data_IF_466271692859
#
_entry.id   IF_466271692859
#
_cell.length_a   1.000
_cell.length_b   1.000
_cell.length_c   1.000
_cell.angle_alpha   90.00
_cell.angle_beta   90.00
_cell.angle_gamma   90.00
#
_symmetry.space_group_name_H-M   'P 1'
#
loop_
_entity.id
_entity.type
_entity.pdbx_description
1 polymer ?
#
# COMPACT_ATOMS: atom_id res chain seq x y z
N UNK A 1 6.45 23.49 -19.26
CA UNK A 1 5.34 22.90 -19.39
C UNK A 1 4.03 23.39 -17.87
N UNK A 2 2.97 23.35 -18.26
CA UNK A 2 2.13 24.00 -17.75
C UNK A 2 0.83 22.72 -17.52
N UNK A 3 0.35 23.23 -16.45
CA UNK A 3 -0.94 21.57 -16.03
C UNK A 3 -2.01 22.85 -15.85
N UNK A 4 -3.02 22.42 -17.05
CA UNK A 4 -4.36 23.22 -17.36
C UNK A 4 -5.65 23.04 -16.05
N UNK A 5 -6.76 23.54 -15.92
CA UNK A 5 -7.72 22.79 -14.70
C UNK A 5 -8.19 21.68 -15.22
N UNK A 6 -8.24 21.76 -16.65
CA UNK A 6 -9.05 20.18 -16.88
C UNK A 6 -7.90 19.08 -16.81
N UNK A 7 -6.59 19.30 -16.96
CA UNK A 7 -5.22 18.11 -16.98
C UNK A 7 -5.49 17.74 -15.31
N UNK A 8 -5.52 19.21 -14.18
CA UNK A 8 -5.09 18.92 -12.45
C UNK A 8 -6.56 18.26 -12.47
N UNK A 9 -7.75 18.27 -13.12
CA UNK A 9 -9.04 17.60 -12.28
C UNK A 9 -9.28 15.97 -13.12
N UNK A 10 -8.72 15.71 -13.90
CA UNK A 10 -8.42 14.58 -14.71
C UNK A 10 -7.37 13.67 -13.32
N UNK A 11 -6.34 14.27 -13.56
CA UNK A 11 -5.41 13.68 -12.37
C UNK A 11 -6.13 13.12 -10.89
N UNK A 12 -6.72 14.69 -10.34
CA UNK A 12 -7.65 14.08 -9.40
C UNK A 12 -8.48 13.27 -9.60
N UNK A 13 -9.24 12.77 -10.39
CA UNK A 13 -10.08 12.01 -10.79
C UNK A 13 -9.34 10.57 -10.72
N UNK A 14 -8.14 10.25 -11.47
CA UNK A 14 -7.95 8.84 -10.99
C UNK A 14 -6.70 8.82 -9.63
N UNK A 15 -6.55 10.03 -8.92
CA UNK A 15 -5.87 9.82 -7.47
C UNK A 15 -7.05 9.36 -6.42
N UNK A 16 -8.13 9.48 -7.23
CA UNK A 16 -9.40 8.76 -5.86
C UNK A 16 -9.73 7.37 -6.56
N UNK A 17 -9.56 7.17 -7.90
CA UNK A 17 -9.67 5.92 -8.74
C UNK A 17 -8.88 5.24 -7.75
N UNK A 18 -7.68 5.43 -7.20
CA UNK A 18 -6.62 4.82 -6.32
C UNK A 18 -7.11 3.82 -4.85
N UNK A 19 -8.12 3.90 -5.04
CA UNK A 19 -7.94 4.22 -3.50
C UNK A 19 -8.81 2.50 -3.37
N UNK A 20 -8.31 2.50 -1.87
CA UNK A 20 -8.38 0.65 -1.77
C UNK A 20 -10.18 0.44 -1.28
N UNK A 21 -11.29 1.57 -1.16
CA UNK A 21 -12.03 0.62 -0.08
C UNK A 21 -13.69 0.94 -0.87
N UNK A 22 -13.65 1.37 -2.35
CA UNK A 22 -14.61 1.64 -3.46
C UNK A 22 -15.08 1.80 -4.53
N UNK A 23 -13.75 2.07 -5.38
CA UNK A 23 -13.79 2.36 -6.37
C UNK A 23 -13.54 1.85 -7.95
N UNK A 24 -11.67 1.70 -8.06
CA UNK A 24 -11.24 0.49 -8.71
C UNK A 24 -10.54 -0.87 -7.99
N UNK A 25 -11.12 0.01 -6.46
CA UNK A 25 -11.10 -1.47 -5.96
C UNK A 25 -9.19 -1.40 -5.20
N UNK A 26 -9.04 -3.15 -4.81
CA UNK A 26 -7.51 -2.83 -4.39
C UNK A 26 -6.87 -3.22 -5.11
N UNK A 27 -7.44 -4.20 -6.37
CA UNK A 27 -6.19 -5.14 -7.74
C UNK A 27 -6.09 -3.85 -8.54
N UNK A 28 -7.41 -3.09 -9.00
CA UNK A 28 -6.81 -2.60 -10.37
C UNK A 28 -6.87 -1.13 -9.81
N UNK A 29 -7.24 -0.52 -8.60
CA UNK A 29 -7.03 1.04 -7.97
C UNK A 29 -5.77 1.18 -7.41
N UNK A 30 -5.53 0.43 -6.31
CA UNK A 30 -4.10 0.58 -5.27
C UNK A 30 -3.22 -0.03 -6.01
N UNK A 31 -3.11 -1.58 -6.25
CA UNK A 31 -2.22 -2.39 -6.68
C UNK A 31 -1.63 -2.24 -8.20
N UNK A 32 -2.26 -1.43 -9.03
CA UNK A 32 -2.40 -1.23 -10.20
C UNK A 32 -1.84 0.25 -10.98
N UNK A 33 -3.30 1.67 -10.50
CA UNK A 33 -3.21 2.35 -11.75
C UNK A 33 -2.53 3.36 -10.37
N UNK A 34 -2.50 2.95 -8.89
CA UNK A 34 -1.87 3.80 -7.77
C UNK A 34 -0.32 3.90 -8.02
N UNK A 35 0.27 2.46 -8.58
CA UNK A 35 1.88 2.33 -8.27
C UNK A 35 2.30 3.35 -9.68
N UNK A 36 3.42 4.02 -9.26
CA UNK A 36 4.06 4.99 -9.98
C UNK A 36 4.55 4.81 -11.46
N UNK A 37 4.92 3.49 -11.47
CA UNK A 37 4.92 3.10 -13.29
C UNK A 37 3.79 3.49 -14.03
N UNK A 38 2.74 2.85 -13.63
CA UNK A 38 1.64 3.09 -14.29
C UNK A 38 0.72 4.59 -14.08
N UNK A 39 1.08 5.27 -12.95
CA UNK A 39 0.17 6.25 -12.97
C UNK A 39 1.68 7.39 -13.70
N UNK A 40 2.63 7.14 -13.89
CA UNK A 40 3.59 7.73 -14.87
C UNK A 40 3.15 7.34 -16.67
N UNK A 41 3.08 6.59 -16.80
CA UNK A 41 1.76 5.97 -18.38
C UNK A 41 0.79 6.94 -18.37
N UNK A 42 -0.41 7.05 -17.05
CA UNK A 42 -1.07 7.92 -17.11
C UNK A 42 -0.84 9.71 -17.11
N UNK A 43 0.04 10.03 -16.34
CA UNK A 43 0.50 11.29 -16.16
C UNK A 43 1.48 11.76 -17.76
N UNK A 44 1.66 10.87 -17.93
CA UNK A 44 2.18 11.16 -19.68
C UNK A 44 1.53 11.28 -20.66
N UNK A 45 0.31 10.44 -20.94
CA UNK A 45 -0.92 10.61 -21.85
C UNK A 45 -1.36 12.30 -21.00
N UNK A 46 -1.90 12.40 -20.19
CA UNK A 46 -2.47 13.84 -19.76
C UNK A 46 -1.73 14.86 -20.11
N UNK A 47 -0.43 14.80 -19.82
CA UNK A 47 0.32 16.24 -20.21
C UNK A 47 1.06 16.21 -21.18
N UNK A 48 1.01 15.00 -22.15
CA UNK A 48 1.04 15.09 -23.49
C UNK A 48 2.96 14.80 -23.31
N UNK A 49 3.69 14.34 -23.03
CA UNK A 49 4.93 13.51 -22.88
C UNK A 49 5.30 12.31 -21.74
N UNK A 50 4.84 11.36 -22.69
CA UNK A 50 4.72 9.76 -22.72
C UNK A 50 6.11 9.40 -22.02
N UNK A 51 7.15 9.70 -22.54
CA UNK A 51 8.70 9.53 -22.50
C UNK A 51 8.84 9.74 -21.04
N UNK A 52 8.70 11.02 -20.93
CA UNK A 52 8.90 11.90 -19.45
C UNK A 52 8.06 10.70 -18.48
N UNK A 53 6.90 10.77 -18.79
CA UNK A 53 5.68 10.77 -17.62
C UNK A 53 6.67 9.16 -17.02
N UNK A 54 6.75 7.75 -18.02
CA UNK A 54 7.23 6.68 -17.87
C UNK A 54 8.54 6.90 -17.08
N UNK A 55 9.44 7.58 -17.76
CA UNK A 55 10.33 7.44 -16.95
C UNK A 55 10.45 8.78 -15.18
N UNK A 56 10.04 9.56 -14.97
CA UNK A 56 9.54 9.70 -13.46
C UNK A 56 9.10 8.78 -13.22
N UNK A 57 7.79 7.85 -13.49
CA UNK A 57 7.31 6.57 -13.03
C UNK A 57 8.39 5.33 -12.40
N UNK A 58 8.99 5.33 -13.38
CA UNK A 58 9.85 4.47 -13.28
C UNK A 58 11.28 4.65 -12.04
N UNK A 59 11.87 5.76 -11.70
CA UNK A 59 12.44 6.68 -11.00
C UNK A 59 11.57 6.41 -9.83
N UNK A 60 10.39 6.88 -9.26
CA UNK A 60 9.81 6.54 -8.37
C UNK A 60 9.38 5.87 -7.75
N UNK A 61 8.85 4.62 -8.61
CA UNK A 61 8.95 3.37 -8.36
C UNK A 61 9.89 2.64 -7.90
N UNK A 62 10.90 2.50 -8.52
CA UNK A 62 12.21 1.97 -8.23
C UNK A 62 12.48 2.48 -6.44
N UNK A 63 11.98 3.40 -5.44
CA UNK A 63 12.36 4.22 -4.52
C UNK A 63 11.21 3.21 -3.63
N UNK A 64 9.96 3.23 -4.03
CA UNK A 64 8.85 2.21 -3.60
C UNK A 64 8.38 0.91 -3.88
N UNK A 65 9.15 0.12 -4.13
CA UNK A 65 9.10 -1.09 -5.23
C UNK A 65 9.01 -2.22 -3.77
N UNK A 66 9.33 -2.09 -2.50
CA UNK A 66 9.39 -3.15 -1.78
C UNK A 66 8.51 -2.34 -0.72
N UNK A 67 7.63 -1.28 -1.17
CA UNK A 67 6.32 -0.93 0.33
C UNK A 67 5.41 -1.70 0.06
N UNK A 68 5.58 -2.08 1.24
CA UNK A 68 4.48 -2.74 2.14
C UNK A 68 3.56 -2.19 3.03
N UNK A 69 2.14 -2.20 3.49
CA UNK A 69 1.36 -1.49 4.49
C UNK A 69 1.27 -2.21 5.54
N UNK A 70 1.99 -2.70 6.59
CA UNK A 70 1.74 -4.03 7.24
C UNK A 70 1.34 -3.05 8.30
N UNK A 71 -0.52 -3.75 8.79
CA UNK A 71 -1.16 -2.95 10.18
C UNK A 71 -2.11 -1.90 9.24
N UNK A 72 -2.21 -1.27 7.85
CA UNK A 72 -2.52 -0.22 7.54
C UNK A 72 -1.95 0.60 7.80
N UNK A 73 -0.40 0.97 8.71
CA UNK A 73 0.73 2.35 8.04
C UNK A 73 1.02 2.47 6.85
N UNK A 74 0.57 2.98 6.58
CA UNK A 74 1.03 3.73 5.34
C UNK A 74 2.12 4.79 5.60
N UNK A 75 3.19 5.09 5.01
CA UNK A 75 4.69 5.91 5.14
C UNK A 75 5.12 6.36 4.22
N UNK A 76 4.42 6.07 3.15
CA UNK A 76 4.56 7.31 1.70
C UNK A 76 2.83 6.85 1.20
N UNK A 77 2.76 7.64 0.97
CA UNK A 77 1.34 7.64 -0.09
C UNK A 77 1.72 7.57 -1.85
N UNK A 78 1.66 6.16 -2.10
CA UNK A 78 2.15 6.04 -3.50
C UNK A 78 1.21 6.38 -4.35
N UNK A 79 -0.33 6.88 -3.98
CA UNK A 79 -1.41 7.49 -4.53
C UNK A 79 -0.93 9.43 -5.26
N UNK A 80 -0.41 9.65 -3.63
CA UNK A 80 0.24 10.97 -3.90
C UNK A 80 1.36 11.27 -4.69
N UNK A 81 2.08 10.34 -4.46
CA UNK A 81 3.43 9.72 -5.46
C UNK A 81 2.97 9.97 -7.45
N UNK A 82 2.38 8.97 -7.40
CA UNK A 82 1.44 8.86 -8.39
C UNK A 82 0.90 9.98 -9.30
N UNK A 83 0.25 10.91 -8.58
CA UNK A 83 -1.07 11.70 -8.86
C UNK A 83 -0.47 13.36 -9.13
N UNK A 84 0.58 12.83 -8.28
CA UNK A 84 1.11 14.80 -7.68
C UNK A 84 2.35 14.70 -7.69
N UNK A 85 3.33 13.93 -7.32
CA UNK A 85 4.60 13.80 -7.87
C UNK A 85 4.90 14.05 -9.28
N UNK A 86 4.54 12.97 -9.99
CA UNK A 86 4.95 12.53 -11.09
C UNK A 86 4.41 13.85 -11.88
N UNK A 87 3.14 13.83 -12.23
CA UNK A 87 2.95 15.55 -13.16
C UNK A 87 4.04 16.75 -12.57
N UNK A 88 4.05 17.23 -11.09
CA UNK A 88 5.58 18.18 -10.88
C UNK A 88 6.49 17.68 -10.95
N UNK A 89 7.15 16.56 -11.35
CA UNK A 89 8.57 16.22 -11.44
C UNK A 89 8.33 16.36 -13.32
N UNK A 90 7.47 16.17 -13.69
CA UNK A 90 7.56 16.43 -15.44
C UNK A 90 7.54 17.76 -15.65
N UNK A 91 6.93 18.85 -14.64
CA UNK A 91 6.74 20.13 -15.25
C UNK A 91 8.68 20.55 -14.77
N UNK A 92 9.00 20.33 -13.59
CA UNK A 92 10.66 21.09 -13.52
C UNK A 92 11.37 20.70 -14.21
N UNK A 93 11.17 19.31 -14.67
CA UNK A 93 11.92 18.11 -16.23
C UNK A 93 12.28 18.95 -16.77
N UNK A 94 10.71 19.39 -16.92
CA UNK A 94 10.41 20.29 -18.78
C UNK A 94 10.80 21.52 -18.54
N UNK A 95 10.97 22.27 -17.76
CA UNK A 95 11.21 23.65 -17.34
C UNK A 95 12.85 23.73 -17.16
N UNK A 96 13.41 22.84 -16.43
CA UNK A 96 15.05 22.77 -16.70
C UNK A 96 15.26 22.49 -17.98
N UNK A 97 14.76 21.84 -18.74
CA UNK A 97 15.27 21.20 -20.06
C UNK A 97 16.11 19.94 -19.91
N UNK A 98 16.00 19.39 -18.79
CA UNK A 98 17.05 18.02 -18.40
C UNK A 98 16.50 17.22 -19.32
N UNK A 99 17.47 15.92 -20.14
CA UNK A 99 17.70 14.68 -20.46
C UNK A 99 15.73 13.98 -19.45
N UNK A 100 14.99 13.49 -19.97
CA UNK A 100 14.48 12.41 -19.63
C UNK A 100 14.93 11.44 -18.88
N UNK A 101 16.09 10.65 -19.50
CA UNK A 101 16.70 9.77 -19.18
C UNK A 101 17.55 9.83 -18.68
N UNK A 102 17.79 10.97 -18.55
CA UNK A 102 19.02 11.61 -17.48
C UNK A 102 19.23 10.76 -16.05
N UNK A 103 20.27 10.71 -15.36
CA UNK A 103 20.09 10.61 -13.88
C UNK A 103 20.21 11.90 -13.07
N UNK A 104 20.13 13.08 -13.64
CA UNK A 104 19.49 14.30 -12.83
C UNK A 104 17.86 14.70 -13.12
N UNK A 105 17.20 14.28 -13.83
CA UNK A 105 15.89 14.15 -13.70
C UNK A 105 15.42 12.91 -13.37
N UNK A 106 16.35 11.81 -12.92
CA UNK A 106 15.42 10.62 -12.24
C UNK A 106 16.09 10.89 -10.75
N UNK A 107 17.05 12.16 -10.29
CA UNK A 107 17.39 12.15 -8.70
C UNK A 107 16.09 13.41 -8.55
N UNK A 108 15.84 14.12 -9.60
CA UNK A 108 14.66 15.52 -9.54
C UNK A 108 13.15 14.50 -9.01
N UNK A 109 12.93 13.68 -9.93
CA UNK A 109 11.83 13.18 -9.60
C UNK A 109 11.93 11.98 -8.60
N UNK A 110 12.43 11.40 -7.74
CA UNK A 110 12.75 11.09 -6.60
C UNK A 110 12.76 11.53 -5.53
N UNK A 111 13.29 12.74 -5.76
CA UNK A 111 13.17 13.87 -5.23
C UNK A 111 12.26 14.50 -4.36
N UNK A 112 11.11 14.74 -5.64
CA UNK A 112 9.82 15.55 -5.72
C UNK A 112 9.07 14.32 -5.23
N UNK A 113 8.97 13.31 -5.47
CA UNK A 113 8.28 11.92 -5.36
C UNK A 113 8.72 11.51 -3.32
N UNK A 114 9.64 12.06 -2.86
CA UNK A 114 9.66 11.62 -1.46
C UNK A 114 8.84 12.85 -0.44
N UNK A 115 9.06 13.90 -1.12
CA UNK A 115 8.49 15.49 -0.72
C UNK A 115 6.97 15.02 -0.63
N UNK A 116 6.49 14.65 -1.70
CA UNK A 116 5.34 14.67 -2.15
C UNK A 116 4.43 13.33 -1.38
N UNK A 117 5.15 12.42 -1.44
CA UNK A 117 4.65 11.01 -0.67
C UNK A 117 4.39 10.70 1.09
N UNK A 118 5.15 12.02 1.28
CA UNK A 118 5.22 12.71 3.15
C UNK A 118 4.17 12.90 3.01
N UNK A 119 3.49 14.68 2.26
CA UNK A 119 2.21 14.79 2.40
C UNK A 119 1.47 14.14 1.88
N UNK A 120 1.05 13.26 1.14
CA UNK A 120 0.37 12.06 0.69
C UNK A 120 0.34 11.42 1.87
N UNK A 121 0.90 10.82 3.02
CA UNK A 121 0.08 10.46 4.16
C UNK A 121 -0.46 10.84 4.92
N UNK A 122 -0.33 12.35 5.17
CA UNK A 122 -1.36 13.13 5.92
C UNK A 122 -2.39 13.14 5.07
N UNK A 123 -2.66 13.54 3.61
CA UNK A 123 -4.29 13.21 3.09
C UNK A 123 -4.45 11.73 3.03
N UNK A 124 -3.75 10.24 2.85
CA UNK A 124 -4.33 9.22 3.22
C UNK A 124 -5.22 9.34 4.65
N UNK A 125 -4.12 9.57 5.75
CA UNK A 125 -4.78 9.55 6.93
C UNK A 125 -6.29 10.42 7.47
N UNK A 126 -5.92 11.85 6.39
CA UNK A 126 -7.33 12.20 6.61
C UNK A 126 -8.71 11.40 5.92
N UNK A 127 -8.14 10.97 4.87
CA UNK A 127 -9.66 9.77 3.81
C UNK A 127 -9.73 9.06 5.33
N UNK A 128 -8.45 8.17 5.72
CA UNK A 128 -8.95 7.08 6.84
C UNK A 128 -9.83 7.74 7.91
N UNK A 129 -9.66 8.77 8.56
CA UNK A 129 -10.35 9.35 9.72
C UNK A 129 -11.52 9.64 9.24
N UNK A 130 -11.90 10.31 7.96
CA UNK A 130 -13.09 10.74 8.08
C UNK A 130 -14.06 9.38 7.30
N UNK A 131 -13.48 8.35 6.99
CA UNK A 131 -14.18 6.83 6.50
C UNK A 131 -14.43 6.24 8.08
N UNK A 132 -13.69 6.69 8.93
CA UNK A 132 -14.30 6.13 10.63
C UNK A 132 -15.54 6.55 10.91
N UNK A 133 -16.18 8.23 10.28
CA UNK A 133 -17.39 8.52 10.64
C UNK A 133 -18.13 7.62 10.19
N UNK A 134 -18.18 7.46 8.64
CA UNK A 134 -18.71 6.69 7.46
C UNK A 134 -19.58 5.23 8.15
N UNK A 135 -17.82 4.60 9.14
CA UNK A 135 -18.06 3.31 9.22
C UNK A 135 -19.49 3.34 10.79
N UNK A 136 -18.90 4.48 11.86
CA UNK A 136 -20.20 4.37 13.07
C UNK A 136 -21.57 4.53 12.25
N UNK A 137 -21.63 5.08 11.15
CA UNK A 137 -23.37 5.33 10.89
C UNK A 137 -23.92 3.68 10.83
N UNK A 138 -22.01 3.27 9.69
CA UNK A 138 -22.71 1.47 9.51
C UNK A 138 -22.89 0.57 10.75
N UNK A 139 -22.12 0.66 11.78
CA UNK A 139 -22.53 -0.05 12.78
C UNK A 139 -23.70 0.33 13.33
N UNK A 140 -24.20 1.66 13.16
CA UNK A 140 -25.56 1.33 13.59
C UNK A 140 -26.74 1.33 13.08
N UNK A 141 -26.18 0.95 11.14
CA UNK A 141 -27.10 0.09 10.96
C UNK A 141 -27.48 -0.62 10.62
N UNK A 142 -26.25 -1.75 11.37
CA UNK A 142 -26.23 -2.95 11.23
C UNK A 142 -26.77 -3.44 12.59
N UNK A 143 -26.79 -2.84 13.60
CA UNK A 143 -27.49 -3.17 15.14
C UNK A 143 -29.11 -2.97 14.91
N UNK A 144 -29.47 -2.28 13.52
CA UNK A 144 -31.01 -1.87 13.39
C UNK A 144 -31.24 -2.83 12.19
N UNK A 145 -30.65 -3.92 12.09
CA UNK A 145 -30.67 -4.41 10.64
C UNK A 145 -30.91 -4.28 9.49
N UNK A 146 -30.82 -2.86 9.06
CA UNK A 146 -30.39 -2.07 8.22
C UNK A 146 -29.07 -2.53 7.13
N UNK A 147 -29.16 -3.79 6.90
CA UNK A 147 -27.61 -4.25 5.99
C UNK A 147 -27.44 -4.14 4.50
N UNK A 148 -28.76 -3.53 3.82
CA UNK A 148 -29.15 -2.68 2.56
C UNK A 148 -28.32 -1.23 2.32
N UNK A 149 -28.30 -0.95 3.45
CA UNK A 149 -27.40 0.49 3.91
C UNK A 149 -26.02 0.74 3.93
N UNK A 150 -25.35 -0.46 4.04
CA UNK A 150 -24.12 -1.02 4.54
C UNK A 150 -23.13 -0.75 3.01
N UNK A 151 -24.28 -1.35 1.51
CA UNK A 151 -23.48 -1.05 0.09
C UNK A 151 -23.20 0.19 0.45
N UNK A 152 -24.14 1.60 0.76
CA UNK A 152 -23.79 3.07 0.73
C UNK A 152 -22.32 3.21 1.54
N UNK A 153 -22.38 2.50 2.49
CA UNK A 153 -20.99 3.23 3.47
C UNK A 153 -19.89 2.43 2.93
N UNK A 154 -19.73 1.53 2.31
CA UNK A 154 -18.57 0.49 1.70
C UNK A 154 -18.42 1.69 0.85
N UNK A 155 -19.59 1.89 -0.39
CA UNK A 155 -18.84 2.05 -1.62
C UNK A 155 -19.65 3.73 -1.88
N UNK A 156 -20.29 3.77 -1.26
CA UNK A 156 -21.14 5.92 -1.33
C UNK A 156 -20.20 6.65 -1.07
N UNK A 157 -20.41 6.99 0.40
CA UNK A 157 -20.30 7.75 1.11
C UNK A 157 -18.27 8.34 1.43
N UNK A 158 -17.89 6.85 1.27
CA UNK A 158 -15.97 7.36 1.05
C UNK A 158 -15.83 8.10 -0.18
N UNK A 159 -16.41 8.55 -1.33
CA UNK A 159 -16.19 9.67 -2.45
C UNK A 159 -16.14 10.47 -1.98
N UNK A 160 -17.03 11.03 -0.95
CA UNK A 160 -16.83 12.12 -0.33
C UNK A 160 -15.53 12.65 0.35
N UNK A 161 -15.25 11.42 0.97
CA UNK A 161 -13.83 11.70 1.89
C UNK A 161 -12.80 11.81 0.90
N UNK A 162 -13.04 11.01 -0.53
CA UNK A 162 -12.05 11.55 -1.71
C UNK A 162 -12.19 12.47 -2.09
N UNK A 163 -13.25 12.29 -2.33
CA UNK A 163 -13.43 14.38 -3.04
C UNK A 163 -13.00 15.70 -2.40
N UNK A 164 -12.70 15.29 -0.58
CA UNK A 164 -12.21 16.54 -0.18
C UNK A 164 -10.63 16.16 -0.09
N UNK A 165 -9.93 15.06 0.31
CA UNK A 165 -8.83 14.59 0.82
C UNK A 165 -7.98 14.17 -0.50
N UNK A 166 -8.91 13.81 -1.38
CA UNK A 166 -7.55 13.11 -2.58
C UNK A 166 -8.19 13.83 -3.65
N UNK A 167 -9.20 14.25 -4.38
CA UNK A 167 -9.44 14.81 -5.60
C UNK A 167 -8.81 17.08 -5.45
N UNK A 168 -9.71 17.03 -4.63
CA UNK A 168 -9.55 18.49 -4.43
C UNK A 168 -7.79 18.93 -4.10
N UNK A 169 -7.15 18.47 -3.28
CA UNK A 169 -5.61 18.13 -2.86
C UNK A 169 -4.82 17.76 -4.13
N UNK A 170 -5.04 17.16 -4.84
CA UNK A 170 -4.54 16.45 -5.91
C UNK A 170 -4.42 17.89 -7.38
N UNK A 171 -5.86 18.08 -7.50
CA UNK A 171 -6.02 19.22 -8.18
C UNK A 171 -5.45 20.75 -8.17
N UNK A 172 -5.39 21.11 -6.89
CA UNK A 172 -4.47 22.20 -6.72
C UNK A 172 -3.19 21.99 -6.60
N UNK A 173 -2.81 21.06 -5.85
CA UNK A 173 -0.99 20.91 -6.08
C UNK A 173 -0.85 20.80 -7.33
N UNK A 174 -1.07 20.29 -7.99
CA UNK A 174 -0.83 19.74 -9.84
C UNK A 174 -1.01 21.25 -10.05
N UNK A 175 -2.55 22.09 -9.81
CA UNK A 175 -2.64 23.32 -10.66
C UNK A 175 -1.55 24.13 -10.42
N UNK A 176 -1.23 24.37 -9.22
CA UNK A 176 -0.77 25.72 -8.36
C UNK A 176 1.07 24.98 -8.30
N UNK A 177 1.23 24.27 -8.66
CA UNK A 177 2.84 23.55 -8.81
C UNK A 177 3.53 23.39 -7.30
N UNK A 178 4.81 23.52 -7.36
CA UNK A 178 5.94 23.86 -6.45
C UNK A 178 5.49 24.64 -5.26
N UNK A 179 4.97 25.71 -5.42
CA UNK A 179 4.58 26.49 -4.64
C UNK A 179 3.59 26.34 -3.60
N UNK A 180 2.49 25.39 -4.05
CA UNK A 180 0.87 24.65 -3.64
C UNK A 180 1.68 23.77 -2.72
N UNK A 181 3.00 22.75 -2.93
CA UNK A 181 3.05 21.99 -2.13
C UNK A 181 3.79 22.52 -0.82
N UNK A 182 5.03 23.44 -1.11
CA UNK A 182 5.72 24.52 -0.22
C UNK A 182 5.09 24.91 0.89
N UNK A 183 3.23 25.67 0.18
CA UNK A 183 2.44 26.15 1.01
C UNK A 183 1.66 25.41 2.31
N UNK A 184 1.43 24.19 1.23
CA UNK A 184 0.71 22.68 2.18
C UNK A 184 1.75 22.66 3.51
N UNK A 185 3.09 22.28 3.01
CA UNK A 185 4.49 22.05 4.04
C UNK A 185 3.96 23.08 5.16
N UNK A 186 3.91 24.64 4.59
CA UNK A 186 4.26 25.29 5.23
C UNK A 186 3.05 25.60 6.39
N UNK A 187 1.97 25.40 5.52
CA UNK A 187 0.36 25.17 6.64
C UNK A 187 0.46 24.17 7.49
N UNK A 188 1.04 23.32 7.15
CA UNK A 188 1.08 21.36 8.15
C UNK A 188 2.81 21.43 8.33
N UNK A 189 3.51 21.81 9.42
CA UNK A 189 4.68 21.64 9.55
C UNK A 189 4.88 20.53 10.37
N UNK A 190 5.52 19.83 9.46
CA UNK A 190 5.80 18.20 9.79
C UNK A 190 6.27 17.63 10.95
N UNK A 191 7.52 19.42 11.42
CA UNK A 191 7.72 19.33 12.94
C UNK A 191 6.95 19.83 14.24
N UNK A 192 5.33 20.01 13.79
CA UNK A 192 4.65 20.07 14.70
C UNK A 192 4.22 18.85 15.86
N UNK A 193 3.18 19.31 17.05
CA UNK A 193 3.09 18.12 17.60
C UNK A 193 1.92 17.41 16.97
N UNK A 194 0.75 17.79 16.33
CA UNK A 194 0.01 16.78 15.95
C UNK A 194 0.96 16.24 14.69
N UNK A 195 1.55 16.58 13.45
CA UNK A 195 2.26 15.48 12.53
C UNK A 195 3.27 14.17 13.64
N UNK A 196 4.03 15.17 14.11
CA UNK A 196 4.86 14.21 15.51
C UNK A 196 3.91 13.40 15.94
N UNK A 197 2.87 13.55 16.57
CA UNK A 197 1.96 12.26 17.06
C UNK A 197 1.26 11.49 16.05
N UNK A 198 0.76 11.81 14.91
CA UNK A 198 0.44 11.54 13.55
C UNK A 198 1.33 10.21 13.43
N UNK A 199 2.48 10.63 12.90
CA UNK A 199 3.67 9.77 12.42
C UNK A 199 4.10 8.85 13.59
N UNK A 200 4.40 9.37 14.78
CA UNK A 200 4.69 8.52 15.73
C UNK A 200 4.02 7.06 16.20
N UNK A 201 2.47 7.79 16.31
CA UNK A 201 1.63 6.20 16.52
C UNK A 201 1.50 5.81 15.02
N UNK A 202 1.30 6.30 13.98
CA UNK A 202 1.12 5.81 12.76
C UNK A 202 2.34 4.81 12.67
N UNK A 203 3.41 4.97 12.99
CA UNK A 203 4.26 4.23 13.02
C UNK A 203 4.52 3.14 13.84
N UNK A 204 3.79 3.14 14.82
CA UNK A 204 3.18 1.73 15.58
C UNK A 204 2.40 0.46 15.10
N UNK A 205 1.41 1.05 14.20
CA UNK A 205 0.28 -0.03 13.41
C UNK A 205 1.24 -1.06 12.72
N UNK A 206 2.65 -1.42 11.71
CA UNK A 206 3.11 -1.88 11.86
C UNK A 206 3.29 -3.49 12.52
N UNK A 207 3.78 -2.92 13.87
CA UNK A 207 3.76 -4.29 14.98
C UNK A 207 2.06 -4.17 15.41
N UNK A 208 0.80 -4.26 15.38
CA UNK A 208 -0.14 -4.33 15.01
C UNK A 208 -0.35 -5.31 14.40
N UNK A 209 -0.44 -5.24 13.02
CA UNK A 209 -0.27 -5.47 11.66
C UNK A 209 0.54 -6.97 11.71
N UNK A 210 1.52 -7.00 11.72
CA UNK A 210 2.58 -8.37 12.03
C UNK A 210 2.22 -9.13 13.18
N UNK A 211 1.51 -8.55 13.88
CA UNK A 211 1.21 -9.31 15.53
C UNK A 211 0.41 -9.73 15.29
N UNK A 212 -0.87 -9.46 14.39
CA UNK A 212 -2.05 -10.27 13.81
C UNK A 212 -1.42 -10.99 12.56
N UNK A 213 -0.92 -11.37 11.83
CA UNK A 213 -0.61 -12.08 10.89
C UNK A 213 0.27 -13.74 11.75
N UNK A 214 1.36 -12.58 12.27
CA UNK A 214 1.44 -13.66 13.29
C UNK A 214 0.36 -15.02 14.31
N UNK A 215 -0.23 -14.29 14.82
CA UNK A 215 -1.75 -14.78 15.06
C UNK A 215 -2.35 -15.79 14.32
N UNK A 216 -2.07 -15.41 12.82
CA UNK A 216 -2.94 -16.45 12.38
C UNK A 216 -1.99 -17.81 11.38
N UNK A 217 -0.93 -17.45 11.61
CA UNK A 217 0.12 -18.19 10.95
C UNK A 217 0.56 -19.15 12.06
N UNK A 218 0.81 -18.72 13.33
CA UNK A 218 1.79 -19.28 14.32
C UNK A 218 0.38 -20.39 14.89
N UNK A 219 0.60 -21.93 14.75
CA UNK A 219 -0.36 -22.85 15.61
C UNK A 219 1.04 -23.14 16.67
N UNK A 220 1.81 -23.38 16.77
CA UNK A 220 2.84 -23.92 17.97
C UNK A 220 3.94 -23.10 18.39
N UNK A 221 4.40 -22.84 19.30
CA UNK A 221 5.50 -22.36 20.01
C UNK A 221 6.70 -21.60 18.64
N UNK A 222 6.81 -23.32 18.27
CA UNK A 222 8.01 -23.43 17.42
C UNK A 222 8.14 -22.46 15.95
N UNK A 223 7.01 -22.29 15.98
CA UNK A 223 6.49 -21.63 14.37
C UNK A 223 7.22 -20.39 14.37
N UNK A 224 7.35 -19.59 15.73
CA UNK A 224 8.08 -18.52 16.24
C UNK A 224 9.54 -18.56 15.69
N UNK A 225 10.11 -19.47 15.64
CA UNK A 225 11.57 -19.70 15.27
C UNK A 225 12.12 -19.26 14.10
N UNK A 226 11.11 -19.42 12.90
CA UNK A 226 11.71 -18.78 11.39
C UNK A 226 11.42 -17.53 11.64
N UNK A 227 10.22 -17.40 12.38
CA UNK A 227 10.01 -15.76 12.54
C UNK A 227 11.34 -15.04 13.16
N UNK A 228 11.75 -15.26 14.34
CA UNK A 228 12.77 -14.44 15.09
C UNK A 228 14.22 -15.01 14.27
N UNK A 229 14.72 -15.69 13.73
CA UNK A 229 15.21 -15.48 12.86
C UNK A 229 15.39 -15.10 12.05
N UNK A 230 14.35 -14.81 10.73
CA UNK A 230 14.22 -14.11 10.27
C UNK A 230 14.02 -12.60 10.15
N UNK A 231 13.93 -12.06 11.29
CA UNK A 231 13.36 -10.79 12.00
C UNK A 231 15.34 -10.49 12.07
N UNK A 232 16.08 -11.14 13.12
CA UNK A 232 17.48 -11.12 13.68
C UNK A 232 17.94 -10.82 12.10
N UNK A 233 18.14 -11.79 11.41
CA UNK A 233 18.80 -11.07 10.19
C UNK A 233 18.90 -10.75 9.00
N UNK A 234 17.44 -10.25 9.09
CA UNK A 234 17.30 -8.92 9.02
C UNK A 234 17.43 -7.55 8.69
N UNK A 235 17.64 -7.41 10.12
CA UNK A 235 18.14 -6.13 11.30
C UNK A 235 19.37 -5.65 11.25
N UNK A 236 20.42 -7.50 11.45
CA UNK A 236 21.66 -7.50 11.27
C UNK A 236 22.21 -7.12 9.87
N UNK A 237 21.98 -7.65 9.06
CA UNK A 237 22.42 -7.49 7.54
C UNK A 237 21.74 -6.92 6.86
N UNK A 238 21.28 -5.65 7.46
CA UNK A 238 20.30 -4.23 6.79
C UNK A 238 19.76 -5.01 5.25
N UNK A 239 18.91 -6.09 5.08
CA UNK A 239 18.43 -6.38 4.08
C UNK A 239 17.14 -5.74 3.77
N UNK A 240 17.05 -5.77 2.33
CA UNK A 240 15.93 -4.74 1.66
C UNK A 240 14.44 -5.99 1.87
N UNK A 241 13.25 -5.83 1.77
CA UNK A 241 12.35 -6.77 1.54
C UNK A 241 12.56 -7.92 0.57
N UNK A 242 12.89 -7.09 -0.66
CA UNK A 242 13.04 -8.27 -1.76
C UNK A 242 13.95 -9.47 -1.48
N UNK A 243 15.50 -9.01 -0.80
CA UNK A 243 16.35 -10.00 -0.90
C UNK A 243 15.99 -10.52 0.83
N UNK A 244 14.49 -10.28 1.66
CA UNK A 244 14.20 -11.47 2.68
C UNK A 244 13.25 -12.05 1.95
N UNK A 245 12.60 -11.85 1.20
CA UNK A 245 11.60 -12.69 0.16
C UNK A 245 12.32 -13.53 -0.60
N UNK A 246 13.56 -13.48 -1.12
CA UNK A 246 14.34 -14.84 -1.97
C UNK A 246 14.82 -15.86 -0.58
N UNK A 247 15.40 -15.23 0.19
CA UNK A 247 15.86 -15.77 1.66
C UNK A 247 15.34 -16.64 1.74
N UNK A 248 13.80 -16.09 2.00
CA UNK A 248 12.62 -17.04 3.05
C UNK A 248 11.99 -18.07 2.08
N UNK A 249 12.33 -17.85 0.79
CA UNK A 249 11.58 -18.51 -0.49
C UNK A 249 12.45 -19.60 -0.37
N UNK A 250 14.10 -19.69 -0.23
CA UNK A 250 15.24 -20.95 -0.24
C UNK A 250 14.58 -21.60 0.87
N UNK A 251 14.62 -21.10 2.04
CA UNK A 251 13.79 -21.92 3.40
C UNK A 251 12.55 -22.67 3.44
N UNK A 252 11.98 -21.97 2.67
CA UNK A 252 10.58 -22.27 2.45
C UNK A 252 10.45 -23.87 1.73
N UNK A 253 11.32 -23.43 0.48
CA UNK A 253 10.99 -24.93 -0.27
C UNK A 253 11.81 -25.75 0.01
N UNK A 254 12.62 -26.03 0.90
CA UNK A 254 13.97 -26.89 1.75
C UNK A 254 13.12 -27.18 2.68
N UNK A 255 12.69 -26.82 3.49
CA UNK A 255 11.31 -27.19 4.39
C UNK A 255 10.18 -27.67 3.61
N UNK A 256 9.53 -27.47 2.68
CA UNK A 256 8.56 -28.24 2.26
C UNK A 256 9.29 -29.68 1.86
N UNK A 257 10.22 -29.22 0.85
CA UNK A 257 10.75 -30.75 0.64
C UNK A 257 11.15 -31.99 1.34
N UNK A 258 11.65 -31.34 2.73
CA UNK A 258 11.64 -32.03 3.99
C UNK A 258 10.78 -33.08 4.39
N UNK A 259 9.57 -32.02 4.74
CA UNK A 259 8.36 -32.30 4.64
C UNK A 259 7.38 -33.59 4.27
N UNK A 260 7.26 -33.55 2.46
CA UNK A 260 7.40 -33.86 1.37
C UNK A 260 7.85 -35.74 1.45
N UNK A 261 9.15 -35.17 1.66
CA UNK A 261 10.09 -36.75 1.97
C UNK A 261 9.92 -37.30 3.06
N UNK A 262 9.10 -36.75 4.12
CA UNK A 262 8.97 -37.46 5.30
C UNK A 262 7.48 -38.06 5.36
N UNK A 263 6.46 -37.21 4.43
CA UNK A 263 5.45 -37.98 4.04
C UNK A 263 5.45 -39.12 3.46
N UNK A 264 6.16 -39.32 2.36
CA UNK A 264 6.22 -40.28 1.55
C UNK A 264 6.94 -41.66 2.09
N UNK A 265 7.59 -41.51 3.22
CA UNK A 265 8.18 -42.52 4.34
C UNK A 265 7.46 -43.17 4.89
N UNK A 266 5.93 -42.82 5.45
CA UNK A 266 5.10 -43.65 6.08
C UNK A 266 4.88 -45.48 4.82
N UNK A 267 5.67 -46.32 5.29
CA UNK A 267 5.22 -47.67 5.06
C UNK A 267 3.67 -47.76 4.94
N UNK A 268 3.48 -47.59 3.85
CA UNK A 268 1.78 -48.57 3.46
C UNK A 268 2.01 -49.99 4.32
N UNK A 269 1.69 -50.34 5.84
CA UNK A 269 1.45 -51.59 5.86
C UNK A 269 0.44 -52.33 5.54
N UNK A 270 0.85 -52.91 4.47
CA UNK A 270 0.00 -54.13 3.49
C UNK A 270 0.02 -55.39 4.25
N UNK A 271 -1.05 -55.92 4.39
CA UNK A 271 -1.80 -57.10 4.82
C UNK A 271 -1.86 -57.81 6.07
N UNK A 272 -3.09 -57.31 6.64
CA UNK A 272 -3.92 -58.95 6.72
C UNK A 272 -5.09 -58.71 7.58
N UNK A 273 -6.48 -59.13 6.86
CA UNK A 273 -7.45 -59.27 7.64
C UNK A 273 -7.95 -60.49 7.88
N UNK A 274 -8.64 -60.79 9.27
CA UNK A 274 -9.55 -60.05 10.01
C UNK A 274 -10.07 -60.70 11.57
N UNK A 275 -10.34 -59.84 12.43
CA UNK A 275 -11.31 -60.15 13.27
C UNK A 275 -11.17 -59.15 14.80
N UNK A 276 -13.10 -58.77 14.76
CA UNK A 276 -13.51 -58.29 15.63
C UNK A 276 -13.15 -56.83 16.49
N UNK A 277 -13.78 -55.77 16.18
CA UNK A 277 -14.13 -54.55 16.55
C UNK A 277 -14.37 -53.97 17.78
N UNK A 278 -15.59 -53.14 18.67
CA UNK A 278 -15.65 -51.86 17.53
C UNK A 278 -14.92 -50.31 18.01
N UNK A 279 -14.75 -49.20 17.03
CA UNK A 279 -15.18 -48.06 17.05
C UNK A 279 -15.05 -47.48 18.45
N UNK A 280 -14.07 -46.22 18.38
CA UNK A 280 -14.69 -44.90 19.24
C UNK A 280 -14.10 -43.98 17.97
N UNK A 281 -15.16 -43.71 17.11
CA UNK A 281 -15.07 -42.18 16.39
C UNK A 281 -15.47 -41.00 17.69
N UNK A 282 -14.24 -40.08 17.42
CA UNK A 282 -14.22 -39.18 18.31
C UNK A 282 -13.50 -37.86 17.23
N UNK A 283 -14.67 -37.54 15.78
CA UNK A 283 -14.90 -36.58 15.46
C UNK A 283 -15.54 -35.31 16.04
N UNK A 284 -14.81 -34.60 16.19
CA UNK A 284 -15.14 -33.49 16.84
C UNK A 284 -14.64 -32.02 15.70
N UNK A 285 -14.76 -32.11 14.65
CA UNK A 285 -15.25 -30.65 14.14
C UNK A 285 -15.64 -29.62 15.14
N UNK A 286 -15.44 -28.43 14.44
CA UNK A 286 -16.08 -27.12 15.15
C UNK A 286 -15.72 -26.48 16.32
N UNK A 287 -15.07 -25.32 16.35
CA UNK A 287 -15.61 -24.10 15.76
C UNK A 287 -14.85 -22.76 15.37
#
# INVERSE_FOLDING_TARGET
>A
MTISWFQAAILGVFACLCSNSCMAGQAVGNYTIGRPLVGGLVCGIILGNLQLGIACGVAMQLVYIALVTPGGTVSADVRAISYIGIPLAMVAISSQGLNPLGGGAANLAKSVGTLVGTVGTVLYYAVATMNLVWQSFGWKDVHNGKLDKLTAVNFGWPWISHALFSFLPTMLLTYYGATAVTALRSALPMDGIAMKTLFTVGGMLPCVGIAILLRQIVGKAADFIPFLVGFTLAASLHLNLVSVTVVSLLFAVIIYEIEMSGSNNTPSKGSAAPADGPSDDDDEEDI
#
